data_IF_423295359918
#
_entry.id   IF_423295359918
#
_cell.length_a   1.000
_cell.length_b   1.000
_cell.length_c   1.000
_cell.angle_alpha   90.00
_cell.angle_beta   90.00
_cell.angle_gamma   90.00
#
_symmetry.space_group_name_H-M   'P 1'
#
loop_
_entity.id
_entity.type
_entity.pdbx_description
1 polymer ?
#
# COMPACT_ATOMS: atom_id res chain seq x y z
N UNK A 1 69.00 30.45 26.24
CA UNK A 1 69.51 29.97 24.36
C UNK A 1 67.96 31.15 24.01
N UNK A 2 68.10 32.27 23.51
CA UNK A 2 67.43 33.08 22.72
C UNK A 2 65.40 32.64 23.06
N UNK A 3 64.93 33.64 23.20
CA UNK A 3 64.66 35.22 22.22
C UNK A 3 63.03 34.80 21.42
N UNK A 4 62.03 35.26 21.05
CA UNK A 4 61.47 36.37 21.65
C UNK A 4 60.16 36.71 21.59
N UNK A 5 59.55 37.70 22.27
CA UNK A 5 58.58 38.36 22.02
C UNK A 5 57.48 37.83 21.42
N UNK A 6 55.85 38.76 21.18
CA UNK A 6 55.31 39.72 22.14
C UNK A 6 53.63 39.36 22.31
N UNK A 7 53.04 39.26 22.95
CA UNK A 7 52.13 40.24 23.41
C UNK A 7 50.53 40.38 22.93
N UNK A 8 49.61 41.03 24.07
CA UNK A 8 48.27 41.48 23.92
C UNK A 8 47.12 40.35 23.49
N UNK A 9 46.70 41.01 24.56
CA UNK A 9 45.13 40.86 25.05
C UNK A 9 43.91 41.70 24.07
N UNK A 10 42.50 41.59 25.16
CA UNK A 10 41.58 41.99 24.95
C UNK A 10 40.38 41.43 24.22
N UNK A 11 39.18 41.51 23.93
CA UNK A 11 38.15 41.16 25.06
C UNK A 11 36.84 41.30 24.86
N UNK A 12 35.53 40.86 25.40
CA UNK A 12 34.51 41.22 25.21
C UNK A 12 33.80 40.99 23.54
N UNK A 13 32.30 39.79 24.09
CA UNK A 13 31.25 40.05 24.20
C UNK A 13 29.86 41.13 23.61
N UNK A 14 29.20 40.08 23.30
CA UNK A 14 27.81 40.78 23.62
C UNK A 14 27.13 40.69 21.92
N UNK A 15 26.09 40.20 21.40
CA UNK A 15 24.80 40.50 20.79
C UNK A 15 23.81 40.43 19.24
N UNK A 16 23.20 39.89 19.69
CA UNK A 16 22.19 39.35 18.26
C UNK A 16 21.50 40.38 17.69
N UNK A 17 21.47 41.04 16.71
CA UNK A 17 20.21 41.20 16.16
C UNK A 17 19.82 40.42 14.72
N UNK A 18 18.64 40.15 15.24
CA UNK A 18 17.15 39.58 14.11
C UNK A 18 17.51 40.19 13.09
N UNK A 19 17.66 39.09 11.57
CA UNK A 19 16.67 38.81 10.62
C UNK A 19 16.68 37.72 9.78
N UNK A 20 15.95 37.30 9.08
CA UNK A 20 15.47 37.03 7.89
C UNK A 20 16.66 35.83 7.01
N UNK A 21 16.24 34.73 6.45
CA UNK A 21 15.64 35.10 5.64
C UNK A 21 15.26 33.15 5.64
N UNK A 22 13.98 33.09 5.68
CA UNK A 22 12.96 32.02 5.57
C UNK A 22 12.38 32.06 4.24
N UNK A 23 13.59 31.36 3.39
CA UNK A 23 13.09 30.57 2.05
C UNK A 23 12.27 29.83 2.28
N UNK A 24 11.27 29.73 1.69
CA UNK A 24 10.42 28.50 1.49
C UNK A 24 10.08 28.38 0.07
N UNK A 25 10.50 27.05 0.13
CA UNK A 25 10.70 26.17 -0.62
C UNK A 25 9.72 25.58 -1.01
N UNK A 26 8.89 26.24 -1.88
CA UNK A 26 7.82 25.67 -2.99
C UNK A 26 8.26 24.52 -3.40
N UNK A 27 8.14 23.15 -2.68
CA UNK A 27 8.51 21.94 -3.61
C UNK A 27 7.12 21.80 -4.06
N UNK A 28 7.06 21.74 -5.33
CA UNK A 28 5.80 21.39 -5.79
C UNK A 28 6.07 20.09 -5.79
N UNK A 29 4.83 19.93 -4.95
CA UNK A 29 4.27 18.18 -5.08
C UNK A 29 4.50 17.62 -6.49
N UNK A 30 4.88 16.65 -6.66
CA UNK A 30 4.77 16.10 -8.15
C UNK A 30 3.34 15.28 -7.47
N UNK A 31 2.53 15.74 -8.98
CA UNK A 31 0.79 15.26 -9.19
C UNK A 31 1.08 13.84 -8.34
N UNK A 32 1.09 13.44 -7.02
CA UNK A 32 0.96 11.81 -6.44
C UNK A 32 -0.36 11.42 -7.08
N UNK A 33 -0.93 11.51 -8.39
CA UNK A 33 -2.39 10.77 -8.75
C UNK A 33 -2.11 9.31 -9.15
N UNK A 34 -1.14 8.62 -8.90
CA UNK A 34 -0.94 7.23 -9.02
C UNK A 34 -0.91 6.31 -8.10
N UNK A 35 -1.36 6.31 -6.88
CA UNK A 35 -0.84 5.59 -5.62
C UNK A 35 -2.11 5.52 -4.73
N UNK A 36 -3.13 5.90 -4.32
CA UNK A 36 -4.36 5.70 -4.02
C UNK A 36 -5.57 4.67 -3.78
N UNK A 37 -5.18 4.52 -5.33
CA UNK A 37 -6.35 3.13 -5.73
C UNK A 37 -5.52 1.77 -5.94
N UNK A 38 -4.37 1.53 -5.06
CA UNK A 38 -3.67 -0.30 -4.72
C UNK A 38 -3.81 0.09 -3.84
N UNK A 39 -3.85 -1.60 -3.08
CA UNK A 39 -4.12 -2.35 -2.25
C UNK A 39 -3.02 -3.61 -2.14
N UNK A 40 -1.74 -3.12 -2.21
CA UNK A 40 -0.81 -4.60 -2.37
C UNK A 40 -0.77 -5.79 -1.61
N UNK A 41 -0.77 -6.71 -1.70
CA UNK A 41 -0.66 -7.84 -0.99
C UNK A 41 0.86 -8.92 -1.61
N UNK A 42 1.77 -9.63 -0.39
CA UNK A 42 2.41 -10.09 -0.86
C UNK A 42 2.96 -11.30 0.20
N UNK A 43 2.51 -12.46 0.04
CA UNK A 43 2.58 -13.97 0.97
C UNK A 43 3.66 -14.82 0.68
N UNK A 44 4.33 -15.12 1.49
CA UNK A 44 5.23 -16.54 1.52
C UNK A 44 4.44 -17.60 2.10
N UNK A 45 4.76 -18.92 1.19
CA UNK A 45 3.79 -20.42 1.81
C UNK A 45 4.87 -20.86 1.68
N UNK A 46 4.85 -22.47 2.46
CA UNK A 46 5.61 -23.22 2.53
C UNK A 46 4.78 -24.25 1.80
N UNK A 47 5.87 -24.83 0.51
CA UNK A 47 4.73 -26.28 0.36
C UNK A 47 4.98 -27.56 1.18
N UNK A 48 4.41 -28.08 1.72
CA UNK A 48 4.79 -29.42 2.23
C UNK A 48 5.56 -30.22 1.41
N UNK A 49 5.95 -31.27 2.59
CA UNK A 49 7.26 -32.28 1.38
C UNK A 49 6.46 -33.35 0.85
N UNK A 50 6.82 -33.62 -0.44
CA UNK A 50 6.27 -34.59 -1.34
C UNK A 50 5.38 -34.00 -2.34
N UNK A 51 5.30 -32.65 -2.34
CA UNK A 51 4.20 -31.43 -3.04
C UNK A 51 5.04 -30.53 -3.77
N UNK A 52 4.45 -30.65 -5.12
CA UNK A 52 4.44 -29.10 -5.62
C UNK A 52 3.41 -28.46 -6.46
N UNK A 53 3.70 -27.16 -6.69
CA UNK A 53 2.72 -26.39 -7.48
C UNK A 53 1.93 -27.32 -8.43
N UNK A 54 0.32 -26.77 -8.92
CA UNK A 54 0.16 -27.30 -9.96
C UNK A 54 -0.16 -26.43 -11.05
N UNK A 55 0.80 -26.59 -12.14
CA UNK A 55 1.41 -25.20 -12.56
C UNK A 55 0.07 -24.74 -13.75
N UNK A 56 -0.75 -25.68 -14.00
CA UNK A 56 -2.04 -25.97 -15.07
C UNK A 56 -2.93 -24.95 -13.93
N UNK A 57 -3.02 -25.10 -12.60
CA UNK A 57 -4.32 -24.24 -12.05
C UNK A 57 -3.25 -22.73 -11.62
N UNK A 58 -3.81 -21.44 -11.67
CA UNK A 58 -4.25 -20.37 -10.86
C UNK A 58 -4.33 -20.44 -10.02
N UNK A 59 -3.62 -19.85 -8.94
CA UNK A 59 -4.36 -19.41 -7.44
C UNK A 59 -6.05 -18.59 -7.63
N UNK A 60 -6.57 -19.23 -6.82
CA UNK A 60 -8.28 -18.57 -6.65
C UNK A 60 -8.20 -17.64 -5.62
N UNK A 61 -8.57 -16.19 -5.54
CA UNK A 61 -8.70 -15.51 -4.71
C UNK A 61 -10.20 -15.11 -4.59
N UNK A 62 -10.68 -15.28 -3.06
CA UNK A 62 -12.11 -15.06 -2.64
C UNK A 62 -11.81 -13.75 -1.56
N UNK A 63 -12.48 -12.77 -1.57
CA UNK A 63 -12.15 -11.40 -0.97
C UNK A 63 -14.07 -10.91 -0.46
N UNK A 64 -13.83 -10.35 0.94
CA UNK A 64 -14.59 -9.81 1.66
C UNK A 64 -14.39 -8.07 1.35
N UNK A 65 -15.88 -7.73 1.14
CA UNK A 65 -15.77 -5.91 0.80
C UNK A 65 -16.58 -5.42 2.06
N UNK A 66 -17.66 -6.34 2.81
CA UNK A 66 -18.51 -5.81 3.39
C UNK A 66 -17.74 -5.17 4.77
N UNK A 67 -16.53 -5.51 5.40
CA UNK A 67 -15.85 -4.05 6.44
C UNK A 67 -14.91 -2.89 5.67
N UNK A 68 -15.55 -2.89 4.85
CA UNK A 68 -15.29 -1.15 4.10
C UNK A 68 -16.37 -0.41 3.79
N UNK A 69 -15.79 0.63 3.89
CA UNK A 69 -17.37 1.82 4.33
C UNK A 69 -16.51 3.20 2.99
N UNK A 70 -17.64 3.73 2.33
CA UNK A 70 -17.51 5.21 1.99
C UNK A 70 -17.31 5.90 2.73
N UNK A 71 -16.57 6.89 3.14
CA UNK A 71 -16.74 7.68 3.78
C UNK A 71 -16.81 9.63 3.84
N UNK A 72 -17.06 10.31 3.95
CA UNK A 72 -17.15 12.00 3.62
C UNK A 72 -16.20 12.61 4.60
N UNK A 73 -15.23 12.92 4.63
CA UNK A 73 -14.51 14.00 5.53
C UNK A 73 -14.25 14.98 4.79
N UNK A 74 -14.79 16.39 5.73
CA UNK A 74 -14.03 17.72 5.58
C UNK A 74 -13.29 18.60 6.31
N UNK A 75 -12.44 19.02 5.33
CA UNK A 75 -10.79 19.60 5.97
C UNK A 75 -11.33 21.28 5.83
N UNK A 76 -10.40 22.21 6.31
CA UNK A 76 -10.34 23.41 5.71
C UNK A 76 -8.60 23.93 4.86
N UNK A 77 -8.99 24.46 4.28
CA UNK A 77 -7.52 24.67 3.40
C UNK A 77 -7.50 26.19 2.87
N UNK A 78 -6.51 26.70 3.40
CA UNK A 78 -6.06 27.62 2.63
C UNK A 78 -5.52 27.84 1.65
N UNK A 79 -6.03 28.94 0.67
CA UNK A 79 -5.29 28.71 -0.73
C UNK A 79 -5.45 30.73 -1.16
N UNK A 80 -3.98 30.66 -1.82
CA UNK A 80 -3.99 32.32 -1.82
C UNK A 80 -4.61 32.47 -3.02
N UNK A 81 -5.11 33.51 -2.98
CA UNK A 81 -6.30 34.33 -4.12
C UNK A 81 -5.41 35.54 -4.30
N UNK A 82 -5.44 35.64 -6.54
CA UNK A 82 -5.00 36.67 -6.39
C UNK A 82 -5.48 38.07 -6.59
N UNK A 83 -4.41 38.78 -5.84
CA UNK A 83 -5.33 40.37 -4.86
C UNK A 83 -6.71 40.54 -3.82
N UNK A 84 -7.09 39.21 -3.26
CA UNK A 84 -7.46 38.90 -2.68
C UNK A 84 -6.67 38.19 -0.93
N UNK A 85 -5.51 37.86 -1.35
CA UNK A 85 -5.05 37.01 -0.19
C UNK A 85 -4.94 35.43 0.20
N UNK A 86 -5.16 35.38 1.44
CA UNK A 86 -5.41 33.64 1.74
C UNK A 86 -6.94 33.52 2.02
N UNK A 87 -7.71 32.66 1.66
CA UNK A 87 -8.64 32.25 1.60
C UNK A 87 -9.07 31.04 2.21
N UNK A 88 -9.65 30.41 3.25
CA UNK A 88 -9.77 29.38 3.63
C UNK A 88 -11.08 28.82 2.95
N UNK A 89 -11.29 27.63 2.36
CA UNK A 89 -11.97 26.86 1.43
C UNK A 89 -12.41 25.47 2.21
N UNK A 90 -13.76 25.09 2.52
CA UNK A 90 -14.35 23.64 3.01
C UNK A 90 -14.33 22.49 1.61
N UNK A 91 -12.80 21.53 1.83
CA UNK A 91 -12.16 20.97 0.90
C UNK A 91 -12.93 19.21 1.60
N UNK A 92 -14.13 18.81 0.80
CA UNK A 92 -14.50 17.80 1.30
C UNK A 92 -13.88 16.45 0.21
N UNK A 93 -13.56 15.69 1.41
CA UNK A 93 -12.15 14.35 0.48
C UNK A 93 -13.52 13.15 0.93
N UNK A 94 -13.60 12.30 -0.35
CA UNK A 94 -14.14 11.16 -0.14
C UNK A 94 -13.40 10.33 -0.25
N UNK A 95 -13.46 8.59 0.49
CA UNK A 95 -12.64 7.94 1.10
C UNK A 95 -13.07 6.92 1.08
N UNK A 96 -12.50 5.70 0.71
CA UNK A 96 -12.74 3.90 1.24
C UNK A 96 -12.14 3.98 2.48
N UNK A 97 -12.72 3.71 3.43
CA UNK A 97 -11.68 3.05 5.23
C UNK A 97 -12.47 1.92 5.24
N UNK A 98 -11.44 0.95 6.14
CA UNK A 98 -12.20 -0.08 6.40
C UNK A 98 -10.96 -1.48 6.36
N UNK A 99 -11.26 -2.35 6.34
CA UNK A 99 -10.56 -4.22 5.96
C UNK A 99 -11.19 -4.79 4.81
N UNK A 100 -10.46 -5.06 4.25
CA UNK A 100 -10.62 -5.66 3.53
C UNK A 100 -10.00 -7.29 3.71
N UNK A 101 -10.68 -8.52 3.99
CA UNK A 101 -10.18 -9.85 3.95
C UNK A 101 -10.72 -10.83 2.73
N UNK A 102 -9.59 -11.27 2.40
CA UNK A 102 -9.45 -12.60 1.45
C UNK A 102 -9.13 -13.81 2.06
N UNK A 103 -9.39 -14.80 1.27
CA UNK A 103 -8.81 -16.39 1.23
C UNK A 103 -8.09 -16.58 -0.40
N UNK A 104 -6.75 -17.01 0.09
CA UNK A 104 -5.80 -17.29 -1.47
C UNK A 104 -5.67 -18.93 -1.37
N UNK A 105 -6.30 -19.65 -2.44
CA UNK A 105 -5.76 -21.08 -2.81
C UNK A 105 -4.94 -21.31 -3.27
N UNK A 106 -4.10 -21.79 -3.34
CA UNK A 106 -3.09 -22.48 -4.01
C UNK A 106 -3.12 -23.93 -4.36
N UNK A 107 -3.09 -24.21 -5.40
CA UNK A 107 -3.48 -25.78 -5.96
C UNK A 107 -2.28 -26.54 -5.86
N UNK A 108 -1.86 -27.70 -4.78
CA UNK A 108 -0.60 -28.53 -5.13
C UNK A 108 -0.75 -30.26 -5.23
N UNK A 109 -0.28 -30.29 -5.47
CA UNK A 109 -0.10 -31.93 -6.35
C UNK A 109 0.85 -32.94 -5.93
N UNK A 110 0.96 -34.37 -5.68
CA UNK A 110 2.17 -34.64 -4.95
C UNK A 110 3.35 -35.06 -6.57
N UNK A 111 4.14 -35.32 -5.82
CA UNK A 111 5.71 -35.35 -6.49
C UNK A 111 5.58 -36.75 -7.46
N UNK A 112 5.39 -37.48 -6.22
CA UNK A 112 5.27 -39.31 -6.90
C UNK A 112 3.86 -39.75 -6.42
N UNK A 113 3.18 -40.46 -7.57
CA UNK A 113 2.57 -41.22 -6.94
C UNK A 113 2.27 -42.59 -6.55
N UNK A 114 3.66 -43.03 -6.30
CA UNK A 114 3.75 -44.16 -5.93
C UNK A 114 3.61 -44.96 -4.75
N UNK A 115 3.47 -43.73 -3.31
CA UNK A 115 3.11 -44.16 -2.13
C UNK A 115 2.45 -43.42 -1.45
N UNK A 116 1.38 -43.05 -2.34
CA UNK A 116 0.08 -42.09 -1.73
C UNK A 116 -1.22 -42.87 -1.63
N UNK A 117 -1.70 -42.69 -0.59
CA UNK A 117 -3.15 -43.70 -0.48
C UNK A 117 -3.85 -42.82 -0.05
N UNK A 118 -4.80 -42.82 -1.27
CA UNK A 118 -6.07 -42.07 -1.10
C UNK A 118 -7.66 -42.94 -0.93
N UNK A 119 -8.13 -42.33 -0.31
CA UNK A 119 -9.02 -43.04 0.80
C UNK A 119 -10.19 -42.59 -0.66
N UNK A 120 -10.54 -41.53 -1.30
CA UNK A 120 -11.90 -40.58 -2.31
C UNK A 120 -11.37 -39.75 -3.18
N UNK A 121 -10.37 -39.65 -4.21
CA UNK A 121 -10.09 -38.42 -4.93
C UNK A 121 -10.37 -38.69 -5.95
N UNK A 122 -11.50 -38.09 -6.74
CA UNK A 122 -10.89 -38.04 -8.40
C UNK A 122 -9.87 -36.81 -9.35
N UNK A 123 -9.96 -35.99 -8.11
CA UNK A 123 -8.93 -35.48 -7.94
C UNK A 123 -7.23 -35.02 -7.66
N UNK A 124 -6.55 -35.01 -8.30
CA UNK A 124 -5.24 -35.06 -7.95
C UNK A 124 -4.12 -34.12 -7.09
N UNK A 125 -5.12 -33.41 -6.85
CA UNK A 125 -4.47 -31.99 -6.45
C UNK A 125 -5.13 -31.88 -4.97
N UNK A 126 -4.39 -30.87 -3.80
CA UNK A 126 -5.42 -30.47 -2.70
C UNK A 126 -5.25 -28.87 -2.96
N UNK A 127 -5.68 -27.78 -1.84
CA UNK A 127 -5.87 -26.52 -2.27
C UNK A 127 -4.65 -26.25 -0.51
N UNK A 128 -3.23 -25.67 -0.75
CA UNK A 128 -2.85 -24.69 0.52
C UNK A 128 -3.59 -23.66 0.69
N UNK A 129 -4.74 -23.12 1.32
CA UNK A 129 -5.45 -22.18 2.00
C UNK A 129 -4.83 -21.51 2.82
N UNK A 130 -4.90 -19.70 2.08
CA UNK A 130 -4.10 -18.49 2.96
C UNK A 130 -5.35 -17.43 3.51
N UNK A 131 -5.54 -17.23 4.68
CA UNK A 131 -6.69 -15.85 4.71
C UNK A 131 -5.47 -14.76 5.76
N UNK A 132 -5.89 -13.69 4.76
CA UNK A 132 -5.39 -12.56 5.34
C UNK A 132 -6.73 -10.91 5.48
N UNK A 133 -6.11 -10.13 6.17
CA UNK A 133 -6.88 -8.82 6.22
C UNK A 133 -6.04 -7.64 6.12
N UNK A 134 -6.30 -6.96 5.16
CA UNK A 134 -5.58 -5.79 4.96
C UNK A 134 -6.49 -4.50 5.36
N UNK A 135 -5.63 -3.63 5.61
CA UNK A 135 -6.31 -2.29 6.33
C UNK A 135 -6.68 -1.59 5.43
N UNK A 136 -7.75 -0.35 4.85
CA UNK A 136 -7.88 0.40 3.54
C UNK A 136 -7.84 1.61 4.34
N UNK A 137 -7.17 2.70 4.12
CA UNK A 137 -7.22 3.89 4.04
C UNK A 137 -6.90 5.00 2.84
N UNK A 138 -7.92 4.95 1.90
CA UNK A 138 -7.46 6.09 0.62
C UNK A 138 -8.81 6.81 0.17
N UNK A 139 -8.37 7.72 -0.22
CA UNK A 139 -8.63 8.63 -1.00
C UNK A 139 -8.83 8.71 -2.17
N UNK A 140 -10.51 8.43 -2.94
CA UNK A 140 -11.18 8.38 -3.81
C UNK A 140 -10.97 9.67 -4.49
N UNK A 141 -11.65 11.11 -4.03
CA UNK A 141 -11.94 12.17 -4.73
C UNK A 141 -12.00 13.53 -3.79
N UNK A 142 -11.80 14.63 -4.41
CA UNK A 142 -11.18 15.69 -3.41
C UNK A 142 -12.49 16.92 -4.57
N UNK A 143 -12.91 17.37 -3.24
CA UNK A 143 -13.78 18.70 -3.75
C UNK A 143 -14.28 19.34 -3.65
N UNK A 144 -14.24 20.64 -3.67
CA UNK A 144 -14.87 22.10 -2.92
C UNK A 144 -16.16 22.19 -3.19
N UNK A 145 -17.12 21.32 -3.46
CA UNK A 145 -18.49 21.12 -3.74
C UNK A 145 -18.97 19.93 -3.55
N UNK A 146 -20.38 19.44 -4.29
CA UNK A 146 -20.74 18.16 -3.95
C UNK A 146 -19.69 16.82 -4.42
N UNK A 147 -19.56 16.00 -3.63
CA UNK A 147 -18.97 14.44 -3.96
C UNK A 147 -19.90 13.89 -4.31
N UNK A 148 -19.34 12.83 -5.15
CA UNK A 148 -20.13 12.02 -6.24
C UNK A 148 -20.84 10.97 -4.99
N UNK A 149 -21.62 9.65 -5.21
CA UNK A 149 -22.22 8.85 -4.42
C UNK A 149 -21.69 7.39 -5.25
N UNK A 150 -20.72 6.38 -4.83
CA UNK A 150 -20.44 5.26 -5.15
C UNK A 150 -20.56 4.34 -3.87
N UNK A 151 -20.72 3.26 -4.59
CA UNK A 151 -21.05 1.67 -4.14
C UNK A 151 -19.50 1.07 -4.01
N UNK A 152 -19.63 0.38 -3.15
CA UNK A 152 -18.21 -0.63 -2.96
C UNK A 152 -18.58 -1.95 -3.82
N UNK A 153 -17.92 -2.25 -4.44
CA UNK A 153 -18.88 -3.73 -5.21
C UNK A 153 -17.32 -4.54 -5.93
N UNK A 154 -17.69 -5.52 -6.48
CA UNK A 154 -17.07 -6.14 -7.29
C UNK A 154 -16.51 -6.18 -8.39
N UNK A 155 -17.44 -4.89 -9.23
CA UNK A 155 -16.99 -3.83 -10.60
C UNK A 155 -16.05 -3.27 -10.13
N UNK A 156 -16.02 -2.29 -9.18
CA UNK A 156 -15.13 -1.75 -8.76
C UNK A 156 -13.84 -1.76 -7.72
N UNK A 157 -14.25 -3.33 -7.13
CA UNK A 157 -12.84 -3.48 -6.54
C UNK A 157 -12.12 -4.98 -7.70
N UNK A 158 -11.40 -4.76 -7.92
CA UNK A 158 -10.54 -6.14 -9.01
C UNK A 158 -9.25 -6.41 -8.37
N UNK A 159 -8.77 -7.62 -8.75
CA UNK A 159 -7.70 -7.86 -8.25
C UNK A 159 -6.65 -8.21 -9.37
N UNK A 160 -5.44 -7.36 -9.43
CA UNK A 160 -4.24 -6.75 -10.72
C UNK A 160 -3.26 -7.79 -10.12
N UNK A 161 -2.43 -7.92 -11.09
CA UNK A 161 -0.88 -8.62 -11.42
C UNK A 161 -0.73 -9.66 -10.10
N UNK A 162 -1.80 -10.38 -9.88
CA UNK A 162 -1.43 -11.78 -9.94
C UNK A 162 -0.47 -12.51 -10.23
N UNK A 163 0.75 -13.11 -9.13
CA UNK A 163 1.88 -13.65 -9.76
C UNK A 163 2.83 -14.77 -8.67
N UNK A 164 3.13 -15.33 -9.08
CA UNK A 164 3.37 -17.21 -8.60
C UNK A 164 5.13 -16.38 -8.76
N UNK A 165 5.87 -16.48 -7.33
CA UNK A 165 7.38 -16.72 -7.51
C UNK A 165 8.13 -17.57 -6.48
N UNK A 166 8.65 -18.35 -7.65
CA UNK A 166 9.13 -19.55 -6.83
C UNK A 166 10.60 -19.60 -6.36
N UNK A 167 11.26 -19.66 -4.99
CA UNK A 167 12.21 -19.18 -4.77
C UNK A 167 13.62 -20.40 -4.56
N UNK A 168 13.15 -21.61 -4.59
CA UNK A 168 14.39 -22.54 -4.21
C UNK A 168 14.07 -23.40 -5.40
N UNK A 169 15.21 -24.26 -5.73
CA UNK A 169 15.26 -25.33 -7.01
C UNK A 169 14.32 -26.14 -6.35
N UNK A 170 13.89 -26.34 -5.23
CA UNK A 170 12.77 -27.51 -4.58
C UNK A 170 11.48 -27.09 -4.86
N UNK A 171 11.23 -25.86 -4.59
CA UNK A 171 9.71 -25.64 -5.09
C UNK A 171 9.19 -25.15 -4.13
N UNK A 172 10.07 -25.60 -2.49
CA UNK A 172 9.49 -25.62 -1.19
C UNK A 172 8.68 -24.25 -0.98
N UNK A 173 9.21 -23.39 -1.16
CA UNK A 173 8.98 -21.90 -0.95
C UNK A 173 8.55 -21.17 -2.35
N UNK A 174 7.42 -20.44 -2.49
CA UNK A 174 6.57 -19.94 -3.15
C UNK A 174 5.89 -18.77 -2.42
N UNK A 175 6.38 -17.22 -3.46
CA UNK A 175 5.50 -16.22 -2.92
C UNK A 175 4.89 -16.13 -3.83
N UNK A 176 3.42 -15.78 -3.56
CA UNK A 176 2.08 -15.18 -4.25
C UNK A 176 2.02 -13.38 -3.47
N UNK A 177 2.13 -12.52 -4.71
CA UNK A 177 1.56 -11.38 -4.63
C UNK A 177 0.77 -10.92 -5.81
N UNK A 178 -0.04 -10.13 -5.43
CA UNK A 178 -1.35 -9.23 -6.01
C UNK A 178 -1.60 -7.62 -5.50
N UNK A 179 -2.26 -7.60 -6.06
CA UNK A 179 -2.95 -6.22 -5.70
C UNK A 179 -4.81 -5.73 -5.76
N UNK A 180 -5.22 -5.77 -4.83
CA UNK A 180 -6.63 -5.00 -4.97
C UNK A 180 -6.33 -3.64 -5.64
N UNK A 181 -7.01 -3.27 -6.74
CA UNK A 181 -7.53 -1.95 -7.28
C UNK A 181 -8.90 -1.84 -7.35
N UNK A 182 -8.87 -0.57 -6.79
CA UNK A 182 -10.12 0.27 -6.40
C UNK A 182 -10.23 2.08 -7.90
N UNK A 183 -10.81 0.99 -8.36
CA UNK A 183 -11.64 1.82 -9.96
C UNK A 183 -12.65 2.62 -9.44
N UNK A 184 -12.57 3.87 -9.60
CA UNK A 184 -13.84 4.91 -9.48
C UNK A 184 -13.19 6.19 -9.91
N UNK A 185 -14.18 6.74 -10.84
CA UNK A 185 -13.89 8.07 -11.94
C UNK A 185 -14.41 9.21 -11.27
#
# INVERSE_FOLDING_TARGET
MDNKHQNHTQSESQDNPLATNFESSIQQHPNVKEKNHRLPFSIVLNIPNGFQIQKEKNPKVMYDLNHLSMIKETCKKSIDVDNCGYVDVDLHALKIKGCLSFLLNLYIEPIHDVKIYKKDSKDGFIALSYKETLHVDHVVKYSVGQLPYYVIDDEHVQIRHLEIQVFDENCSIVKISGEFYFEYE
#
